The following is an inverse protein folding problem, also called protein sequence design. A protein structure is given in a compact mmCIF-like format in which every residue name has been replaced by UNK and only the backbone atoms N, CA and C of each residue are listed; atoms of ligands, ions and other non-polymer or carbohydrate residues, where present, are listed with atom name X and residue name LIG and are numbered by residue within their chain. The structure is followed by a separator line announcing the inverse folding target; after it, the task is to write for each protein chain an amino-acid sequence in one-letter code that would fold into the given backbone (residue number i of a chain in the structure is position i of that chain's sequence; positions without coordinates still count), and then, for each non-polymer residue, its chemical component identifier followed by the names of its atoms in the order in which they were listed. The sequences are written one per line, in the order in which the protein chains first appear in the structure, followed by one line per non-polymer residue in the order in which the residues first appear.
data_IF_597666049229
#
_entry.id   IF_597666049229
#
_cell.length_a   1.000
_cell.length_b   1.000
_cell.length_c   1.000
_cell.angle_alpha   90.00
_cell.angle_beta   90.00
_cell.angle_gamma   90.00
#
_symmetry.space_group_name_H-M   'P 1'
#
loop_
_entity.id
_entity.type
_entity.pdbx_description
1 polymer ?
#
# COMPACT_ATOMS: atom_id res chain seq x y z
N UNK A 1 21.32 -1.17 3.96
CA UNK A 1 19.91 -0.53 3.10
C UNK A 1 19.46 1.29 3.61
N UNK A 2 20.28 1.65 4.48
CA UNK A 2 20.42 3.34 5.11
C UNK A 2 21.79 4.01 4.15
N UNK A 3 22.95 2.56 4.09
CA UNK A 3 24.17 4.12 3.39
C UNK A 3 23.56 4.26 1.56
N UNK A 4 22.67 4.36 1.35
CA UNK A 4 22.44 4.31 -0.20
C UNK A 4 21.38 5.49 -0.19
N UNK A 5 19.81 5.63 1.07
CA UNK A 5 18.98 6.42 0.96
C UNK A 5 19.22 8.10 1.04
N UNK A 6 18.34 8.37 0.72
CA UNK A 6 18.45 10.44 0.75
C UNK A 6 17.70 10.69 2.03
N UNK A 7 16.39 9.88 1.94
CA UNK A 7 15.87 10.02 3.34
C UNK A 7 14.86 8.70 3.31
N UNK A 8 14.42 8.67 4.33
CA UNK A 8 13.62 7.72 5.26
C UNK A 8 12.18 8.48 4.71
N UNK A 9 11.25 7.54 4.14
CA UNK A 9 9.79 7.55 3.65
C UNK A 9 9.13 6.89 4.80
N UNK A 10 8.66 7.79 5.89
CA UNK A 10 8.03 7.39 6.74
C UNK A 10 6.84 6.76 6.56
N UNK A 11 5.94 7.94 6.20
CA UNK A 11 4.43 7.46 5.94
C UNK A 11 3.82 9.15 5.61
N UNK A 12 2.58 8.78 5.02
CA UNK A 12 1.68 10.25 5.05
C UNK A 12 0.57 9.82 4.87
N UNK A 13 -0.36 10.70 5.24
CA UNK A 13 -1.96 10.79 5.73
C UNK A 13 -2.61 11.59 7.07
N UNK A 14 -3.49 10.59 7.42
CA UNK A 14 -4.68 11.24 8.33
C UNK A 14 -3.97 10.39 9.24
N UNK A 15 -3.45 10.80 10.57
CA UNK A 15 -3.09 9.65 11.65
C UNK A 15 -4.35 8.94 12.25
N UNK A 16 -5.33 9.51 12.11
CA UNK A 16 -6.84 9.11 11.88
C UNK A 16 -7.38 8.01 11.48
N UNK A 17 -7.03 7.86 10.33
CA UNK A 17 -7.67 7.12 9.36
C UNK A 17 -8.17 6.02 9.31
N UNK A 18 -9.38 5.75 8.83
CA UNK A 18 -10.19 4.54 8.54
C UNK A 18 -9.74 3.30 8.05
N UNK A 19 -8.85 3.90 6.82
CA UNK A 19 -7.95 3.23 6.09
C UNK A 19 -6.59 3.28 5.57
N UNK A 20 -5.50 2.31 5.44
CA UNK A 20 -4.19 2.13 4.89
C UNK A 20 -4.04 1.67 4.23
N UNK A 21 -3.17 2.34 3.47
CA UNK A 21 -2.52 1.72 2.02
C UNK A 21 -0.98 1.40 2.24
N UNK A 22 -0.98 0.50 2.12
CA UNK A 22 0.50 -0.57 2.10
C UNK A 22 0.94 -1.00 1.65
N UNK A 23 2.27 -0.41 0.33
CA UNK A 23 2.86 -0.55 -0.29
C UNK A 23 4.42 -1.85 -0.15
N UNK A 24 5.16 -1.58 -0.62
CA UNK A 24 6.62 -2.50 -0.45
C UNK A 24 7.40 -1.64 0.04
N UNK A 25 8.26 -0.83 -1.09
CA UNK A 25 9.49 0.18 -0.58
C UNK A 25 8.81 1.60 -1.45
N UNK A 26 9.87 2.28 -1.30
CA UNK A 26 10.01 3.91 -1.95
C UNK A 26 11.09 3.63 -2.92
N UNK A 27 10.86 4.01 -3.89
CA UNK A 27 11.43 4.32 -5.35
C UNK A 27 12.11 5.69 -5.55
N UNK A 28 12.78 5.98 -6.34
CA UNK A 28 13.78 7.21 -6.14
C UNK A 28 13.45 8.54 -6.13
N UNK A 29 12.02 8.62 -6.65
CA UNK A 29 11.18 10.28 -6.33
C UNK A 29 10.61 10.32 -5.02
N UNK A 30 10.22 9.49 -4.63
CA UNK A 30 10.13 9.03 -2.98
C UNK A 30 11.35 9.42 -2.23
N UNK A 31 12.29 8.46 -2.37
CA UNK A 31 13.95 8.55 -2.11
C UNK A 31 14.09 10.32 -1.71
N UNK A 32 14.32 10.86 -2.91
CA UNK A 32 14.20 12.62 -3.30
C UNK A 32 13.58 12.95 -2.20
N UNK A 33 12.19 13.22 -1.81
CA UNK A 33 11.47 14.03 -1.45
C UNK A 33 10.72 13.20 0.00
N UNK A 34 11.01 12.23 0.33
CA UNK A 34 10.50 12.01 1.78
C UNK A 34 9.49 11.62 1.81
N UNK A 35 8.46 11.52 0.80
CA UNK A 35 6.98 11.20 0.72
C UNK A 35 6.84 9.83 -0.08
N UNK A 36 5.74 8.97 0.60
CA UNK A 36 5.43 8.00 -0.22
C UNK A 36 4.75 8.32 -1.63
N UNK A 37 4.55 7.55 -2.38
CA UNK A 37 4.26 7.26 -3.61
C UNK A 37 3.86 8.99 -4.38
N UNK A 38 4.65 9.53 -4.81
CA UNK A 38 4.83 10.79 -5.61
C UNK A 38 5.91 10.59 -6.63
N UNK A 39 5.98 9.50 -7.32
CA UNK A 39 6.26 9.56 -8.90
C UNK A 39 5.02 8.68 -9.68
N UNK A 40 5.65 7.99 -10.72
CA UNK A 40 4.75 7.78 -11.59
C UNK A 40 3.08 6.86 -10.93
N UNK A 41 3.61 6.12 -10.44
CA UNK A 41 2.89 4.71 -9.71
C UNK A 41 2.38 5.74 -8.58
N UNK A 42 2.85 6.97 -8.10
CA UNK A 42 1.88 7.32 -7.11
C UNK A 42 0.40 8.67 -7.64
N UNK A 43 1.47 9.20 -8.75
CA UNK A 43 0.50 9.40 -9.63
C UNK A 43 -1.10 9.06 -10.05
N UNK A 44 -1.05 7.49 -10.13
CA UNK A 44 -1.78 6.35 -10.42
C UNK A 44 -2.61 6.02 -9.30
N UNK A 45 -2.27 5.78 -8.18
CA UNK A 45 -2.73 5.88 -6.99
C UNK A 45 -3.61 6.74 -6.85
N UNK A 46 -3.22 8.48 -6.81
CA UNK A 46 -4.26 9.29 -6.78
C UNK A 46 -5.61 8.83 -7.72
N UNK A 47 -5.62 8.89 -9.01
CA UNK A 47 -6.12 8.68 -9.64
C UNK A 47 -7.06 7.93 -9.27
N UNK A 48 -6.21 6.55 -8.87
CA UNK A 48 -7.03 5.11 -8.51
C UNK A 48 -8.34 5.09 -7.16
N UNK A 49 -7.22 6.05 -6.06
CA UNK A 49 -8.30 6.62 -5.30
C UNK A 49 -9.56 7.50 -5.80
N UNK A 50 -9.40 8.36 -6.66
CA UNK A 50 -10.26 9.09 -6.96
C UNK A 50 -11.42 8.47 -7.32
N UNK A 51 -11.08 7.60 -8.56
CA UNK A 51 -12.17 6.62 -8.93
C UNK A 51 -12.88 5.56 -7.75
N UNK A 52 -11.79 5.61 -7.15
CA UNK A 52 -12.78 4.80 -5.49
C UNK A 52 -13.58 5.76 -4.91
N UNK A 53 -13.91 6.73 -4.82
CA UNK A 53 -14.33 8.04 -3.84
C UNK A 53 -13.37 8.15 -3.27
N UNK A 54 -12.19 7.96 -2.90
CA UNK A 54 -11.56 8.23 -1.78
C UNK A 54 -10.63 9.29 -2.19
N UNK A 55 -10.15 10.11 -0.99
CA UNK A 55 -9.53 11.32 -1.06
C UNK A 55 -7.78 11.17 -0.58
N UNK A 56 -6.96 11.03 -1.09
CA UNK A 56 -5.15 11.01 -0.39
C UNK A 56 -4.99 11.55 0.96
N UNK A 57 -5.67 12.81 1.44
CA UNK A 57 -5.56 13.14 2.66
C UNK A 57 -6.83 12.26 3.62
N UNK A 58 -7.58 11.75 3.04
CA UNK A 58 -8.74 11.08 3.98
C UNK A 58 -8.00 9.33 4.36
N UNK A 59 -7.02 9.06 3.61
CA UNK A 59 -6.27 7.76 3.92
C UNK A 59 -4.68 7.89 4.66
N UNK A 60 -3.99 6.53 4.93
CA UNK A 60 -2.30 6.46 5.30
C UNK A 60 -2.10 5.79 4.29
N UNK A 61 -0.91 6.26 4.33
CA UNK A 61 -0.31 5.48 2.76
C UNK A 61 1.13 5.61 3.94
N UNK A 62 1.73 4.47 3.27
CA UNK A 62 2.99 3.53 3.63
C UNK A 62 3.72 2.22 2.87
N UNK A 63 4.68 2.12 3.50
CA UNK A 63 5.22 0.89 2.64
C UNK A 63 5.93 -0.17 4.01
N UNK A 64 6.19 -1.24 3.52
CA UNK A 64 6.60 -2.10 4.42
C UNK A 64 8.31 -2.19 4.78
N UNK A 65 9.06 -1.03 3.47
CA UNK A 65 10.29 -0.72 3.75
C UNK A 65 10.51 0.99 3.77
N UNK A 66 10.95 1.11 5.11
CA UNK A 66 11.34 2.84 5.17
C UNK A 66 12.47 3.57 4.07
N UNK A 67 12.89 2.86 3.29
CA UNK A 67 14.09 3.13 2.69
C UNK A 67 14.05 2.36 1.20
N UNK A 68 14.60 3.54 0.27
CA UNK A 68 15.27 2.89 -1.25
C UNK A 68 15.92 1.60 -0.77
N UNK A 69 15.61 0.61 -2.00
CA UNK A 69 16.24 -0.46 -1.89
C UNK A 69 17.23 -0.16 -3.16
N UNK A 70 18.64 -0.55 -3.16
CA UNK A 70 19.82 -0.01 -3.73
C UNK A 70 19.32 -0.80 -5.38
N UNK A 71 19.29 0.04 -6.30
CA UNK A 71 18.86 0.50 -7.76
C UNK A 71 17.24 -0.40 -7.92
N UNK A 72 16.73 -0.16 -7.14
CA UNK A 72 14.59 -0.06 -6.62
C UNK A 72 14.70 -2.15 -7.04
N UNK A 73 15.83 -2.76 -6.35
CA UNK A 73 15.54 -4.16 -6.22
C UNK A 73 14.53 -4.44 -5.38
N UNK A 74 14.00 -6.27 -4.69
CA UNK A 74 13.32 -6.57 -4.58
C UNK A 74 14.32 -6.28 -2.94
N UNK A 75 12.74 -6.41 -1.77
CA UNK A 75 13.52 -6.16 -0.79
C UNK A 75 14.19 -7.70 0.03
N UNK A 76 15.07 -7.48 0.69
CA UNK A 76 15.64 -8.78 1.53
C UNK A 76 14.80 -9.24 2.79
N UNK A 77 14.95 -10.05 3.12
CA UNK A 77 14.05 -10.75 4.31
C UNK A 77 14.61 -10.18 5.47
N UNK A 78 15.94 -9.52 5.61
CA UNK A 78 16.44 -8.82 6.77
C UNK A 78 16.47 -7.44 6.97
N UNK A 79 15.87 -7.03 5.30
CA UNK A 79 15.45 -5.43 5.08
C UNK A 79 13.66 -5.14 5.77
N UNK A 80 13.09 -6.52 5.80
CA UNK A 80 11.85 -6.41 5.46
C UNK A 80 11.18 -6.61 7.78
N UNK A 81 12.80 -7.31 7.93
CA UNK A 81 12.81 -7.60 9.44
C UNK A 81 12.82 -6.66 10.04
N UNK A 82 13.85 -5.54 9.32
CA UNK A 82 14.44 -4.58 10.19
C UNK A 82 13.34 -3.28 10.01
N UNK A 83 12.53 -3.24 8.82
CA UNK A 83 11.50 -2.42 8.83
C UNK A 83 10.26 -2.79 9.74
N UNK A 84 10.27 -4.00 9.67
CA UNK A 84 8.16 -4.24 10.16
C UNK A 84 7.80 -3.87 11.47
N UNK A 85 9.37 -3.72 12.86
CA UNK A 85 8.71 -2.74 14.04
C UNK A 85 8.21 -1.54 13.50
N UNK A 86 8.40 -0.71 12.64
CA UNK A 86 7.95 0.70 12.14
C UNK A 86 6.59 0.84 11.68
N UNK A 87 6.35 -0.05 10.93
CA UNK A 87 5.22 -0.94 10.42
C UNK A 87 3.82 -0.91 11.18
N UNK A 88 4.52 -1.94 11.73
CA UNK A 88 3.38 -2.68 12.87
C UNK A 88 3.35 -1.35 13.60
N UNK A 89 4.27 -0.51 14.39
CA UNK A 89 3.65 0.86 14.98
C UNK A 89 2.35 1.57 14.67
N UNK A 90 3.13 1.79 13.64
CA UNK A 90 2.13 2.46 12.12
C UNK A 90 0.77 1.92 12.04
N UNK A 91 0.46 1.30 12.31
CA UNK A 91 -1.07 0.14 11.80
C UNK A 91 -1.67 0.07 13.47
N UNK A 92 -0.66 0.01 14.28
CA UNK A 92 -1.52 0.18 15.75
C UNK A 92 -1.44 1.55 16.34
N UNK A 93 -1.16 2.23 16.21
CA UNK A 93 -1.64 3.76 15.91
C UNK A 93 -2.32 4.68 15.16
N UNK A 94 -2.63 4.18 13.78
CA UNK A 94 -3.77 4.27 12.84
C UNK A 94 -4.38 3.62 13.22
N UNK A 95 -4.42 2.40 13.73
CA UNK A 95 -5.82 1.94 14.04
C UNK A 95 -6.78 1.48 12.45
N UNK A 96 -6.47 1.33 11.50
CA UNK A 96 -7.22 1.32 10.53
C UNK A 96 -8.53 0.04 10.36
N UNK A 97 -9.50 0.15 9.90
CA UNK A 97 -10.26 -0.86 10.23
C UNK A 97 -9.87 -1.61 8.42
N UNK A 98 -9.42 -1.43 7.86
CA UNK A 98 -8.87 -1.83 6.16
C UNK A 98 -7.79 -1.27 5.77
N UNK A 99 -6.76 -2.49 5.43
CA UNK A 99 -5.83 -2.39 5.09
C UNK A 99 -6.03 -2.63 3.46
N UNK A 100 -5.39 -2.13 2.68
CA UNK A 100 -5.14 -1.83 1.11
C UNK A 100 -4.05 -2.20 1.05
N UNK A 101 -3.19 -3.46 0.61
CA UNK A 101 -1.86 -4.27 0.22
C UNK A 101 -2.09 -3.91 -0.80
N UNK A 102 -0.52 -3.38 -1.47
CA UNK A 102 -0.27 -3.32 -3.00
C UNK A 102 0.74 -3.98 -3.47
N UNK A 103 0.05 -4.62 -4.09
CA UNK A 103 1.61 -6.14 -5.04
C UNK A 103 2.17 -7.04 -3.65
N UNK A 104 2.98 -7.87 -4.56
CA UNK A 104 2.94 -9.52 -3.03
C UNK A 104 3.60 -9.07 -2.40
N UNK A 105 4.65 -8.57 -1.48
CA UNK A 105 5.78 -8.07 -0.60
C UNK A 105 4.70 -7.95 0.48
N UNK A 106 3.91 -6.60 0.34
CA UNK A 106 2.90 -5.78 1.51
C UNK A 106 1.82 -7.00 1.46
N UNK A 107 1.59 -7.56 0.49
CA UNK A 107 0.32 -8.63 0.80
C UNK A 107 0.37 -9.79 1.40
N UNK A 108 2.01 -10.39 1.12
CA UNK A 108 2.12 -11.82 2.07
C UNK A 108 2.66 -11.15 3.71
N UNK A 109 3.35 -9.86 3.32
CA UNK A 109 4.29 -9.38 4.86
C UNK A 109 2.56 -9.70 5.77
N UNK A 110 1.44 -8.69 5.30
CA UNK A 110 0.28 -8.24 6.14
C UNK A 110 -0.64 -10.00 6.42
N UNK A 111 -0.55 -10.56 5.50
CA UNK A 111 -1.63 -11.75 5.04
C UNK A 111 -0.20 -12.81 6.17
N UNK A 112 0.96 -12.68 5.96
CA UNK A 112 1.06 -13.86 6.86
C UNK A 112 1.36 -15.32 5.50
N UNK A 113 1.93 -15.42 4.40
CA UNK A 113 1.17 -16.05 3.17
C UNK A 113 2.35 -15.86 2.11
N UNK A 114 2.55 -17.18 1.63
CA UNK A 114 3.37 -17.30 0.62
C UNK A 114 2.39 -17.20 -1.62
N UNK A 115 1.24 -17.07 -0.85
CA UNK A 115 0.89 -16.94 -1.97
C UNK A 115 0.46 -16.04 -2.98
N UNK A 116 1.02 -15.75 -4.26
CA UNK A 116 1.04 -14.72 -5.37
C UNK A 116 -0.41 -14.00 -5.14
N UNK A 117 -0.05 -12.56 -5.59
CA UNK A 117 -1.35 -11.33 -5.77
C UNK A 117 -2.45 -11.95 -6.70
N UNK A 118 -1.71 -12.12 -7.62
CA UNK A 118 -2.52 -12.74 -8.79
C UNK A 118 -4.07 -13.95 -7.92
N UNK A 119 -3.54 -14.91 -6.82
CA UNK A 119 -4.85 -15.51 -6.76
C UNK A 119 -5.61 -14.72 -5.24
N UNK A 120 -5.05 -13.73 -4.93
CA UNK A 120 -5.44 -12.86 -3.82
C UNK A 120 -6.08 -11.81 -3.70
N UNK A 121 -5.84 -10.91 -5.04
CA UNK A 121 -6.22 -9.37 -5.41
C UNK A 121 -8.00 -9.79 -5.74
N UNK A 122 -8.40 -8.53 -4.93
CA UNK A 122 -9.81 -8.38 -5.07
C UNK A 122 -10.83 -9.11 -4.90
N UNK A 123 -10.73 -9.44 -3.43
CA UNK A 123 -11.02 -9.84 -2.24
C UNK A 123 -11.09 -9.10 -1.10
N UNK A 124 -11.80 -9.37 -0.16
CA UNK A 124 -11.94 -8.34 1.42
C UNK A 124 -11.92 -9.91 2.04
N UNK A 125 -10.67 -9.56 2.88
CA UNK A 125 -10.22 -11.06 3.95
C UNK A 125 -9.91 -10.76 5.16
N UNK A 126 -10.31 -10.82 6.08
CA UNK A 126 -10.59 -11.01 7.94
C UNK A 126 -9.15 -11.48 8.46
N UNK A 127 -8.22 -10.16 8.92
CA UNK A 127 -6.68 -10.95 9.63
C UNK A 127 -6.69 -10.13 10.82
N UNK A 128 -7.51 -10.60 12.27
CA UNK A 128 -7.44 -10.61 13.45
C UNK A 128 -8.09 -9.16 13.12
N UNK A 129 -8.32 -8.37 13.89
CA UNK A 129 -9.15 -6.90 14.02
C UNK A 129 -9.24 -6.19 12.45
N UNK A 130 -8.74 -6.48 11.42
CA UNK A 130 -7.98 -5.86 10.17
C UNK A 130 -9.22 -6.94 8.87
N UNK A 131 -9.49 -5.77 8.40
CA UNK A 131 -9.95 -5.98 6.66
C UNK A 131 -9.11 -5.86 5.76
N UNK A 132 -8.55 -6.69 5.42
CA UNK A 132 -7.52 -6.77 4.27
C UNK A 132 -8.04 -6.76 2.79
N UNK A 133 -7.75 -5.71 1.92
CA UNK A 133 -7.88 -5.84 0.11
C UNK A 133 -6.73 -5.73 -0.31
N UNK A 134 -6.16 -7.23 -1.23
CA UNK A 134 -5.19 -7.00 -1.77
C UNK A 134 -5.43 -6.50 -3.49
N UNK A 135 -4.36 -5.81 -3.95
CA UNK A 135 -4.47 -5.15 -5.00
C UNK A 135 -3.03 -5.86 -5.41
N UNK A 136 -3.25 -5.14 -7.30
CA UNK A 136 -1.94 -5.28 -7.98
C UNK A 136 -1.14 -4.07 -7.60
N UNK A 137 0.41 -3.41 -7.54
CA UNK A 137 1.02 -2.79 -7.04
C UNK A 137 0.92 -1.79 -8.24
N UNK A 138 0.55 -0.09 -8.17
CA UNK A 138 0.45 0.95 -9.19
C UNK A 138 1.51 0.77 -10.57
N UNK A 139 2.80 0.60 -9.62
CA UNK A 139 4.18 0.47 -11.01
C UNK A 139 3.81 -0.92 -11.92
N UNK A 140 3.13 -1.79 -10.90
CA UNK A 140 3.11 -3.07 -12.21
C UNK A 140 1.98 -2.73 -13.16
N UNK A 141 1.12 -1.73 -12.92
CA UNK A 141 0.32 -1.83 -13.83
C UNK A 141 0.11 -0.49 -14.82
N UNK A 142 1.44 0.07 -14.83
CA UNK A 142 2.31 0.68 -15.70
C UNK A 142 2.24 1.05 -16.69
N UNK A 143 2.91 -0.33 -17.35
CA UNK A 143 2.98 -0.68 -18.67
C UNK A 143 2.42 -2.18 -19.09
N UNK A 144 1.44 -2.44 -18.49
CA UNK A 144 0.99 -3.86 -18.45
C UNK A 144 -0.74 -3.33 -18.61
N UNK A 145 -1.53 -3.19 -19.63
CA UNK A 145 -2.89 -2.67 -19.97
C UNK A 145 -4.00 -3.62 -19.42
N UNK A 146 -3.75 -4.83 -18.91
CA UNK A 146 -4.85 -5.88 -18.87
C UNK A 146 -4.26 -6.14 -17.06
N UNK A 147 -3.52 -5.69 -16.44
CA UNK A 147 -3.58 -5.18 -15.47
C UNK A 147 -3.69 -3.94 -14.69
N UNK A 148 -3.93 -2.69 -15.65
CA UNK A 148 -4.61 -1.32 -15.31
C UNK A 148 -6.21 -1.58 -15.05
N UNK A 149 -6.53 -2.06 -16.09
CA UNK A 149 -7.97 -2.50 -16.13
C UNK A 149 -8.06 -3.00 -14.89
N UNK A 150 -7.38 -4.12 -14.50
CA UNK A 150 -7.84 -4.63 -13.50
C UNK A 150 -7.51 -4.62 -12.00
N UNK A 151 -6.85 -3.89 -11.79
CA UNK A 151 -6.15 -2.23 -11.10
C UNK A 151 -7.72 -0.90 -10.43
N UNK A 152 -7.86 -0.77 -11.83
CA UNK A 152 -8.94 -0.23 -11.62
C UNK A 152 -10.63 -0.70 -10.91
N UNK A 153 -11.04 -1.91 -11.64
CA UNK A 153 -11.46 -2.86 -11.57
C UNK A 153 -11.74 -3.31 -9.88
N UNK A 154 -10.55 -3.17 -9.16
CA UNK A 154 -10.41 -3.29 -7.98
C UNK A 154 -10.72 -2.01 -7.05
N UNK A 155 -10.15 -1.27 -7.14
CA UNK A 155 -10.28 -0.05 -6.54
C UNK A 155 -11.41 0.64 -6.84
N UNK A 156 -12.66 0.33 -8.01
CA UNK A 156 -14.07 0.72 -8.02
C UNK A 156 -14.42 -0.40 -6.48
N UNK A 157 -14.27 -1.70 -6.29
CA UNK A 157 -15.29 -2.51 -5.78
C UNK A 157 -14.23 -2.13 -4.95
N UNK A 158 -13.47 -1.81 -3.96
CA UNK A 158 -13.26 -1.23 -3.13
C UNK A 158 -13.81 0.05 -2.66
N UNK A 159 -14.05 0.87 -3.48
CA UNK A 159 -14.80 2.04 -3.18
C UNK A 159 -16.04 1.59 -3.22
N UNK A 160 -16.96 0.99 -3.17
CA UNK A 160 -18.20 0.51 -3.23
C UNK A 160 -18.20 -0.61 -1.86
N UNK A 161 -17.65 -0.87 -1.62
CA UNK A 161 -17.58 -1.79 -0.22
C UNK A 161 -17.07 -0.69 0.99
N UNK A 162 -16.54 0.28 1.04
CA UNK A 162 -15.87 1.20 2.14
C UNK A 162 -17.39 2.10 2.00
N UNK A 163 -17.90 2.60 0.85
CA UNK A 163 -19.37 3.37 0.77
C UNK A 163 -20.34 2.37 1.91
N UNK A 164 -20.54 1.39 1.38
CA UNK A 164 -21.93 0.22 1.63
C UNK A 164 -21.99 0.25 3.27
N UNK A 165 -20.18 0.20 4.03
CA UNK A 165 -19.81 0.06 5.02
C UNK A 165 -20.00 1.25 5.74
N UNK A 166 -20.06 2.16 5.50
CA UNK A 166 -19.82 3.55 6.18
C UNK A 166 -21.62 4.37 5.87
N UNK A 167 -22.29 3.87 5.32
CA UNK A 167 -24.01 3.92 5.28
C UNK A 167 -24.27 2.88 5.98
N UNK A 168 -23.90 2.14 6.83
CA UNK A 168 -24.31 0.92 7.48
C UNK A 168 -24.34 1.18 9.02
N UNK A 169 -23.36 2.13 9.19
CA UNK A 169 -22.99 2.75 10.65
C UNK A 169 -23.55 4.39 11.12
#
# INVERSE_FOLDING_TARGET
MCEGRTNAVFGEGDPHAGIMLIGEAPGRHEDEQGRPFVGAAGKLLDELLWNAHLRREEVYIANVLKCRPPSNRNPAASEIEACAPFLRTQVQTVSPWLLITMGNFATQFILKTDTGISHLRGTVRQTGRFLVAPVYHPAAALHDPARMETLVADFERIGRFVHDRMTQE
#
